data_IF_309496260883
#
_entry.id   IF_309496260883
#
_cell.length_a   1.000
_cell.length_b   1.000
_cell.length_c   1.000
_cell.angle_alpha   90.00
_cell.angle_beta   90.00
_cell.angle_gamma   90.00
#
_symmetry.space_group_name_H-M   'P 1'
#
loop_
_entity.id
_entity.type
_entity.pdbx_description
1 polymer ?
#
# COMPACT_ATOMS: atom_id res chain seq x y z
N UNK A 1 4.19 30.80 -14.84
CA UNK A 1 3.86 30.06 -13.81
C UNK A 1 3.98 28.47 -13.95
N UNK A 2 5.35 28.31 -12.96
CA UNK A 2 5.79 27.15 -12.85
C UNK A 2 5.20 26.29 -12.03
N UNK A 3 4.54 25.21 -12.50
CA UNK A 3 4.07 24.32 -12.18
C UNK A 3 4.88 23.67 -11.04
N UNK A 4 4.81 23.71 -9.43
CA UNK A 4 5.84 22.61 -8.90
C UNK A 4 6.08 20.92 -9.40
N UNK A 5 6.71 21.22 -9.72
CA UNK A 5 7.09 19.49 -10.55
C UNK A 5 7.40 18.83 -8.91
N UNK A 6 6.08 18.28 -8.83
CA UNK A 6 6.26 17.80 -7.10
C UNK A 6 6.83 16.26 -7.37
N UNK A 7 8.21 16.40 -7.07
CA UNK A 7 9.18 15.34 -6.92
C UNK A 7 8.92 14.35 -5.82
N UNK A 8 7.54 14.23 -6.14
CA UNK A 8 7.00 12.98 -5.11
C UNK A 8 7.65 11.70 -4.89
N UNK A 9 8.42 11.52 -3.55
CA UNK A 9 9.17 10.41 -3.52
C UNK A 9 7.66 8.97 -3.30
N UNK A 10 7.25 8.61 -4.24
CA UNK A 10 6.15 7.72 -3.84
C UNK A 10 6.67 7.02 -3.25
N UNK A 11 6.02 6.62 -2.28
CA UNK A 11 6.24 5.28 -1.53
C UNK A 11 5.22 3.87 -2.06
N UNK A 12 5.89 2.68 -1.86
CA UNK A 12 5.45 1.68 -1.84
C UNK A 12 4.89 1.07 -1.10
N UNK A 13 3.55 1.02 -0.80
CA UNK A 13 2.54 0.27 0.51
C UNK A 13 2.60 -0.93 -0.35
N UNK A 14 2.40 -1.94 1.02
CA UNK A 14 2.04 -3.14 0.48
C UNK A 14 0.82 -3.66 1.69
N UNK A 15 0.08 -4.36 1.27
CA UNK A 15 -0.85 -4.82 1.73
C UNK A 15 -1.48 -6.01 2.14
N UNK A 16 -1.70 -7.13 3.19
CA UNK A 16 -2.38 -8.22 3.08
C UNK A 16 -3.75 -8.16 2.84
N UNK A 17 -4.29 -8.68 1.74
CA UNK A 17 -5.90 -8.66 1.70
C UNK A 17 -5.98 -10.18 2.53
N UNK A 18 -6.99 -9.57 3.93
CA UNK A 18 -6.97 -10.17 5.49
C UNK A 18 -8.03 -9.30 6.30
N UNK A 19 -8.79 -10.08 7.05
CA UNK A 19 -9.38 -9.45 8.20
C UNK A 19 -8.57 -9.72 9.41
N UNK A 20 -8.16 -8.64 9.89
CA UNK A 20 -7.22 -8.50 11.38
C UNK A 20 -7.19 -9.72 12.56
N UNK A 21 -8.28 -10.76 12.35
CA UNK A 21 -8.36 -11.32 13.09
C UNK A 21 -8.31 -12.84 12.39
N UNK A 22 -8.11 -13.20 10.97
CA UNK A 22 -7.41 -14.14 10.45
C UNK A 22 -6.15 -14.75 10.98
N UNK A 23 -6.15 -16.46 10.95
CA UNK A 23 -4.24 -16.76 11.50
C UNK A 23 -3.90 -16.68 10.06
N UNK A 24 -2.55 -16.24 9.88
CA UNK A 24 -2.18 -16.57 8.39
C UNK A 24 -2.27 -17.72 7.27
N UNK A 25 -2.44 -18.78 8.26
CA UNK A 25 -2.30 -20.33 8.22
C UNK A 25 -3.82 -20.79 7.66
N UNK A 26 -5.03 -19.95 8.33
CA UNK A 26 -6.30 -19.99 7.07
C UNK A 26 -6.18 -19.16 6.17
N UNK A 27 -5.39 -18.38 5.41
CA UNK A 27 -5.46 -17.42 4.93
C UNK A 27 -4.84 -17.76 3.62
N UNK A 28 -5.47 -18.69 2.67
CA UNK A 28 -4.85 -19.49 1.76
C UNK A 28 -5.69 -19.58 0.62
N UNK A 29 -4.99 -19.12 -0.87
CA UNK A 29 -3.92 -18.50 -0.88
C UNK A 29 -3.40 -17.22 -0.35
N UNK A 30 -2.14 -16.81 0.38
CA UNK A 30 -1.79 -15.36 0.20
C UNK A 30 -1.89 -14.29 -0.41
N UNK A 31 -2.67 -13.30 -0.41
CA UNK A 31 -3.25 -12.29 -1.47
C UNK A 31 -2.51 -11.15 -0.82
N UNK A 32 -1.16 -10.19 -1.36
CA UNK A 32 -0.62 -9.29 -1.22
C UNK A 32 -1.00 -8.33 -2.34
N UNK A 33 -1.17 -6.69 -2.24
CA UNK A 33 -1.40 -6.07 -2.93
C UNK A 33 -0.63 -4.80 -2.73
N UNK A 34 0.12 -4.09 -3.55
CA UNK A 34 1.33 -3.25 -3.47
C UNK A 34 1.18 -2.05 -4.25
N UNK A 35 0.67 -0.77 -3.76
CA UNK A 35 0.44 0.56 -4.71
C UNK A 35 0.97 1.45 -3.98
N UNK A 36 1.08 2.37 -5.20
CA UNK A 36 2.28 3.56 -5.46
C UNK A 36 1.01 4.67 -4.67
N UNK A 37 1.46 5.65 -3.45
CA UNK A 37 0.85 6.31 -2.76
C UNK A 37 2.11 7.40 -2.34
N UNK A 38 1.25 8.79 -1.57
CA UNK A 38 1.85 9.53 -0.58
C UNK A 38 1.78 9.24 0.54
N UNK A 39 0.85 8.31 0.83
CA UNK A 39 0.03 8.43 2.45
C UNK A 39 -0.22 7.12 2.34
N UNK A 40 -0.37 5.97 3.58
CA UNK A 40 -0.98 5.01 3.88
C UNK A 40 -2.52 5.04 3.72
N UNK A 41 -3.22 5.79 3.88
CA UNK A 41 -4.71 6.48 3.61
C UNK A 41 -4.87 6.73 2.53
N UNK A 42 -4.51 7.18 1.64
CA UNK A 42 -4.05 7.32 0.31
C UNK A 42 -4.15 5.92 -0.23
N UNK A 43 -3.17 5.20 0.24
CA UNK A 43 -3.09 3.72 -0.35
C UNK A 43 -4.16 2.72 -0.14
N UNK A 44 -4.55 2.59 1.38
CA UNK A 44 -5.83 2.19 1.37
C UNK A 44 -6.89 2.25 0.23
N UNK A 45 -7.59 3.98 0.12
CA UNK A 45 -8.38 4.43 -0.87
C UNK A 45 -8.28 3.87 -2.32
N UNK A 46 -6.75 3.72 -2.86
CA UNK A 46 -6.69 3.02 -4.38
C UNK A 46 -6.51 1.61 -4.37
N UNK A 47 -5.94 1.06 -3.30
CA UNK A 47 -6.39 -0.49 -3.09
C UNK A 47 -7.70 -1.14 -3.19
N UNK A 48 -8.86 0.01 -2.62
CA UNK A 48 -10.25 -0.11 -2.93
C UNK A 48 -10.59 -1.77 -2.25
N UNK A 49 -9.93 -1.95 -1.27
CA UNK A 49 -10.33 -3.10 -0.39
C UNK A 49 -10.75 -2.52 1.38
N UNK A 50 -11.63 -2.77 1.59
CA UNK A 50 -12.15 -2.98 3.44
C UNK A 50 -11.09 -3.79 3.91
N UNK A 51 -10.85 -4.68 3.68
CA UNK A 51 -9.93 -5.61 4.64
C UNK A 51 -8.26 -5.79 4.07
N UNK A 52 -7.75 -4.48 4.67
CA UNK A 52 -6.26 -4.25 4.24
C UNK A 52 -5.36 -4.43 6.06
N UNK A 53 -4.62 -5.29 5.75
CA UNK A 53 -3.61 -5.22 7.12
C UNK A 53 -2.47 -4.86 6.11
N UNK A 54 -1.72 -3.37 7.01
CA UNK A 54 -0.99 -3.17 6.75
C UNK A 54 0.63 -4.20 6.75
N UNK A 55 1.35 -4.26 5.38
CA UNK A 55 2.94 -5.27 6.04
C UNK A 55 3.61 -4.25 5.98
N UNK A 56 4.28 -3.41 4.67
CA UNK A 56 4.98 -2.63 4.61
C UNK A 56 4.93 -1.24 3.57
N UNK A 57 6.14 -0.39 3.84
CA UNK A 57 6.28 1.00 3.18
C UNK A 57 7.58 1.02 2.89
N UNK A 58 7.82 1.17 1.93
CA UNK A 58 9.15 1.51 0.73
C UNK A 58 9.09 3.18 0.29
N UNK A 59 10.32 3.92 0.49
CA UNK A 59 10.52 4.63 -0.32
C UNK A 59 11.10 4.22 -1.80
N UNK A 60 10.23 4.51 -2.85
CA UNK A 60 11.03 4.85 -3.99
C UNK A 60 12.01 5.57 -4.40
N UNK A 61 13.32 5.56 -4.32
CA UNK A 61 14.14 5.74 -4.88
C UNK A 61 14.51 5.91 -5.87
N UNK A 62 13.90 6.11 -7.14
CA UNK A 62 14.30 7.33 -8.48
C UNK A 62 15.78 7.19 -8.67
N UNK A 63 16.47 6.00 -9.04
CA UNK A 63 18.13 6.18 -9.55
C UNK A 63 18.24 6.94 -10.26
#
# INVERSE_FOLDING_TARGET
MDTPQHNQTRLKFTFLIASGNQRLVDIHPVRLITVLADSEGEARLLAGISSLIFVSRQEVNHA
#
